data_IF_457214390248
#
_entry.id   IF_457214390248
#
_cell.length_a   1.000
_cell.length_b   1.000
_cell.length_c   1.000
_cell.angle_alpha   90.00
_cell.angle_beta   90.00
_cell.angle_gamma   90.00
#
_symmetry.space_group_name_H-M   'P 1'
#
loop_
_entity.id
_entity.type
_entity.pdbx_description
1 polymer ?
#
# COMPACT_ATOMS: atom_id res chain seq x y z
N UNK A 1 -27.25 -7.07 12.12
CA UNK A 1 -26.32 -7.02 11.83
C UNK A 1 -24.70 -6.73 12.74
N UNK A 2 -23.83 -7.66 12.92
CA UNK A 2 -22.52 -6.96 14.29
C UNK A 2 -21.87 -6.17 13.44
N UNK A 3 -21.94 -4.71 13.15
CA UNK A 3 -20.83 -3.92 12.68
C UNK A 3 -19.48 -3.89 13.26
N UNK A 4 -18.48 -4.88 12.39
CA UNK A 4 -16.62 -4.77 13.00
C UNK A 4 -16.71 -3.48 12.93
N UNK A 5 -15.55 -3.09 13.80
CA UNK A 5 -14.94 -2.36 13.41
C UNK A 5 -13.61 -2.10 12.72
N UNK A 6 -14.03 -0.90 12.05
CA UNK A 6 -12.43 -0.41 10.86
C UNK A 6 -11.46 0.14 12.19
N UNK A 7 -10.30 -0.22 11.19
CA UNK A 7 -9.35 0.26 11.54
C UNK A 7 -8.22 0.69 10.62
N UNK A 8 -7.12 1.61 10.42
CA UNK A 8 -6.49 1.64 9.07
C UNK A 8 -5.03 0.88 9.02
N UNK A 9 -5.18 -0.12 8.31
CA UNK A 9 -3.78 -0.66 8.22
C UNK A 9 -2.66 0.06 8.51
N UNK A 10 -1.54 -0.49 8.99
CA UNK A 10 -0.12 0.37 9.10
C UNK A 10 0.61 -0.15 8.20
N UNK A 11 1.62 0.85 7.48
CA UNK A 11 2.42 1.12 6.59
C UNK A 11 4.07 1.22 6.85
N UNK A 12 4.61 0.04 7.10
CA UNK A 12 5.76 -0.31 7.59
C UNK A 12 7.28 0.31 6.46
N UNK A 13 6.53 0.50 5.75
CA UNK A 13 7.62 1.07 4.57
C UNK A 13 6.97 1.87 3.58
N UNK A 14 7.08 3.18 3.19
CA UNK A 14 6.93 3.91 2.20
C UNK A 14 8.66 4.97 1.50
N UNK A 15 8.90 3.99 0.69
CA UNK A 15 9.83 4.54 -0.01
C UNK A 15 9.99 4.93 -1.74
N UNK A 16 10.46 6.20 -1.94
CA UNK A 16 10.66 6.00 -3.31
C UNK A 16 12.16 6.32 -3.79
N UNK A 17 12.56 5.39 -4.74
CA UNK A 17 13.82 5.91 -5.82
C UNK A 17 13.99 6.79 -6.48
N UNK A 18 12.66 7.67 -6.58
CA UNK A 18 12.50 8.56 -8.14
C UNK A 18 12.00 8.17 -9.02
N UNK A 19 12.13 7.00 -9.10
CA UNK A 19 11.55 6.22 -10.13
C UNK A 19 9.88 5.31 -9.98
N UNK A 20 10.10 4.76 -8.39
CA UNK A 20 8.50 4.00 -7.91
C UNK A 20 8.72 4.05 -6.65
N UNK A 21 7.14 3.75 -5.86
CA UNK A 21 7.16 4.01 -4.80
C UNK A 21 7.36 2.42 -4.70
N UNK A 22 8.18 1.69 -3.13
CA UNK A 22 7.81 0.81 -2.51
C UNK A 22 7.02 0.78 -1.31
N UNK A 23 5.85 -0.22 -1.34
CA UNK A 23 4.94 0.13 -0.04
C UNK A 23 4.84 -1.13 0.60
N UNK A 24 4.83 -1.06 1.86
CA UNK A 24 4.66 -2.58 2.48
C UNK A 24 3.37 -2.19 3.69
N UNK A 25 2.25 -2.83 3.43
CA UNK A 25 1.11 -2.55 4.25
C UNK A 25 0.74 -3.85 5.40
N UNK A 26 0.64 -3.78 6.34
CA UNK A 26 0.64 -5.36 7.23
C UNK A 26 -0.81 -4.76 7.22
N UNK A 27 -1.21 -6.63 7.26
CA UNK A 27 -2.38 -6.61 7.11
C UNK A 27 -2.87 -8.62 8.22
N UNK A 28 -2.76 -8.88 9.03
CA UNK A 28 -2.52 -9.69 10.06
C UNK A 28 -3.54 -10.37 10.24
N UNK A 29 -3.16 -11.99 9.30
CA UNK A 29 -3.77 -12.77 9.21
C UNK A 29 -5.22 -12.24 8.43
N UNK A 30 -5.32 -11.83 7.27
CA UNK A 30 -6.16 -11.56 6.52
C UNK A 30 -5.84 -12.58 5.54
N UNK A 31 -6.88 -13.53 4.85
CA UNK A 31 -6.60 -14.19 3.80
C UNK A 31 -6.59 -13.53 2.38
N UNK A 32 -5.86 -13.57 1.43
CA UNK A 32 -5.41 -12.53 0.52
C UNK A 32 -6.65 -12.73 -0.75
N UNK A 33 -7.73 -13.63 -0.64
CA UNK A 33 -8.83 -13.71 -1.38
C UNK A 33 -9.88 -12.58 -1.01
N UNK A 34 -9.61 -12.10 0.29
CA UNK A 34 -10.60 -10.79 1.00
C UNK A 34 -9.66 -9.63 0.76
N UNK A 35 -8.98 -9.63 0.32
CA UNK A 35 -8.23 -8.33 -0.20
C UNK A 35 -8.23 -7.49 -1.33
N UNK A 36 -9.11 -6.52 -0.98
CA UNK A 36 -9.55 -5.50 -2.50
C UNK A 36 -8.49 -4.25 -2.23
N UNK A 37 -7.92 -4.14 -3.31
CA UNK A 37 -6.92 -3.10 -3.73
C UNK A 37 -7.10 -2.12 -4.97
N UNK A 38 -7.71 -1.21 -4.11
CA UNK A 38 -7.73 0.16 -5.56
C UNK A 38 -6.75 1.11 -5.60
N UNK A 39 -6.68 1.52 -7.22
CA UNK A 39 -5.83 2.49 -7.11
C UNK A 39 -5.88 3.77 -7.77
N UNK A 40 -5.71 4.65 -7.51
CA UNK A 40 -5.79 6.13 -8.83
C UNK A 40 -4.18 6.52 -8.97
N UNK A 41 -4.17 7.50 -9.97
CA UNK A 41 -2.91 8.57 -10.14
C UNK A 41 -2.18 8.49 -8.71
N UNK A 42 -3.07 9.63 -8.02
CA UNK A 42 -2.76 10.11 -6.91
C UNK A 42 -2.60 8.86 -4.98
N UNK A 43 -2.68 7.86 -5.17
CA UNK A 43 -3.15 7.58 -3.93
C UNK A 43 -3.76 5.91 -4.09
N UNK A 44 -4.45 5.40 -3.11
CA UNK A 44 -4.95 3.65 -3.19
C UNK A 44 -5.86 3.45 -2.20
N UNK A 45 -6.69 2.37 -2.20
CA UNK A 45 -7.48 2.42 -0.99
C UNK A 45 -7.18 0.94 -0.87
N UNK A 46 -7.51 0.47 0.27
CA UNK A 46 -7.52 -0.91 0.86
C UNK A 46 -8.85 -1.04 1.63
N UNK A 47 -8.98 -2.19 1.28
CA UNK A 47 -10.23 -3.11 2.10
C UNK A 47 -10.15 -4.61 2.37
N UNK A 48 -9.75 -5.05 3.52
CA UNK A 48 -9.24 -6.43 4.01
C UNK A 48 -10.06 -6.60 5.12
N UNK A 49 -11.28 -7.03 4.85
CA UNK A 49 -11.74 -7.78 6.22
C UNK A 49 -11.71 -9.10 6.86
N UNK A 50 -10.86 -9.00 8.31
CA UNK A 50 -11.10 -10.74 8.97
C UNK A 50 -12.39 -10.73 9.88
N UNK A 51 -12.56 -12.07 10.55
CA UNK A 51 -13.92 -12.33 11.32
C UNK A 51 -13.78 -10.95 12.64
N UNK A 52 -12.76 -10.17 12.84
CA UNK A 52 -13.18 -9.79 13.95
C UNK A 52 -13.23 -8.27 13.70
N UNK A 53 -12.64 -7.71 12.32
CA UNK A 53 -12.08 -6.37 12.01
C UNK A 53 -12.54 -6.22 10.26
N UNK A 54 -12.12 -5.30 10.59
CA UNK A 54 -12.33 -4.82 9.01
C UNK A 54 -11.02 -3.65 8.43
N UNK A 55 -10.00 -3.87 8.10
CA UNK A 55 -8.85 -3.21 7.83
C UNK A 55 -9.28 -2.47 6.42
N UNK A 56 -9.70 -1.15 7.10
CA UNK A 56 -10.10 -0.29 5.75
C UNK A 56 -9.57 0.97 5.72
N UNK A 57 -8.52 1.76 4.53
CA UNK A 57 -8.21 3.00 4.54
C UNK A 57 -7.83 3.78 3.09
N UNK A 58 -7.80 4.87 2.99
CA UNK A 58 -6.82 5.26 1.68
C UNK A 58 -6.14 6.08 2.19
N UNK A 59 -4.84 6.09 1.42
CA UNK A 59 -3.51 6.57 1.40
C UNK A 59 -3.27 7.36 0.10
N UNK A 60 -2.68 8.85 0.09
CA UNK A 60 -2.18 9.72 -0.71
C UNK A 60 -0.74 9.28 -0.82
N UNK A 61 -0.50 9.28 -2.67
CA UNK A 61 0.82 9.54 -2.62
C UNK A 61 1.09 11.00 -3.36
N UNK A 62 2.19 11.68 -2.79
CA UNK A 62 2.52 13.12 -3.21
C UNK A 62 3.16 12.76 -4.47
N UNK A 63 3.13 12.20 -5.51
CA UNK A 63 3.64 11.60 -6.24
C UNK A 63 2.65 10.74 -7.88
N UNK A 64 2.57 11.02 -8.89
CA UNK A 64 1.90 10.43 -9.27
C UNK A 64 2.39 9.24 -10.23
N UNK A 65 1.45 7.98 -10.02
CA UNK A 65 1.84 6.90 -10.44
C UNK A 65 0.94 6.11 -11.51
N UNK A 66 2.17 5.53 -12.27
CA UNK A 66 1.70 4.64 -13.41
C UNK A 66 0.94 3.15 -13.13
N UNK A 67 -0.49 3.09 -12.81
CA UNK A 67 -1.33 2.37 -12.68
C UNK A 67 -1.75 1.11 -13.45
N UNK A 68 -0.81 1.25 -14.28
CA UNK A 68 -0.74 -0.32 -15.18
C UNK A 68 -0.39 -0.94 -15.14
N UNK A 69 1.22 -0.39 -14.43
CA UNK A 69 2.32 -1.13 -13.97
C UNK A 69 2.49 -1.13 -12.84
N UNK A 70 1.20 -1.62 -12.18
CA UNK A 70 1.55 -1.43 -10.51
C UNK A 70 1.91 -3.02 -10.62
N UNK A 71 2.43 -3.74 -9.24
CA UNK A 71 2.83 -4.82 -9.18
C UNK A 71 2.64 -5.51 -7.59
N UNK A 72 1.84 -6.26 -7.30
CA UNK A 72 1.41 -6.47 -5.81
C UNK A 72 2.03 -7.84 -5.30
N UNK A 73 2.36 -8.11 -4.44
CA UNK A 73 3.21 -9.37 -3.49
C UNK A 73 2.07 -9.84 -2.42
N UNK A 74 1.28 -10.54 -2.07
CA UNK A 74 0.81 -10.92 -0.71
C UNK A 74 1.63 -11.82 0.03
N UNK A 75 2.67 -11.64 0.92
CA UNK A 75 2.97 -12.78 2.29
C UNK A 75 1.90 -12.80 3.40
N UNK A 76 1.40 -14.20 3.01
CA UNK A 76 0.41 -14.94 3.86
C UNK A 76 0.53 -15.52 4.84
N UNK A 77 2.03 -15.64 5.88
CA UNK A 77 2.26 -15.69 6.44
C UNK A 77 2.75 -14.50 7.42
N UNK A 78 3.69 -13.56 7.18
CA UNK A 78 3.71 -12.47 7.49
C UNK A 78 2.45 -11.34 7.47
N UNK A 79 1.51 -11.62 6.69
CA UNK A 79 -0.06 -10.74 6.58
C UNK A 79 0.98 -9.54 5.89
N UNK A 80 1.47 -9.47 4.99
CA UNK A 80 2.03 -8.65 4.81
C UNK A 80 1.79 -8.21 3.04
N UNK A 81 1.48 -7.31 2.61
CA UNK A 81 1.22 -6.45 1.31
C UNK A 81 2.55 -5.98 0.62
N UNK A 82 2.61 -6.25 0.00
CA UNK A 82 3.92 -5.44 -0.76
C UNK A 82 3.66 -4.88 -2.29
N UNK A 83 3.49 -3.61 -2.37
CA UNK A 83 3.18 -2.79 -3.57
C UNK A 83 4.42 -2.31 -4.27
N UNK A 84 4.61 -2.10 -5.49
CA UNK A 84 5.61 -1.96 -6.10
C UNK A 84 5.10 -0.98 -7.08
N UNK A 85 4.99 0.56 -7.27
CA UNK A 85 4.17 1.44 -8.37
C UNK A 85 4.74 2.29 -8.28
N UNK A 86 5.24 2.13 -9.87
CA UNK A 86 6.12 3.15 -10.93
C UNK A 86 5.51 4.57 -10.88
N UNK A 87 6.49 5.46 -10.78
CA UNK A 87 5.84 6.73 -10.78
C UNK A 87 5.47 6.91 -12.74
N UNK A 88 4.55 7.70 -12.30
CA UNK A 88 3.92 8.54 -14.15
C UNK A 88 5.29 8.98 -15.02
N UNK A 89 5.63 9.76 -14.05
CA UNK A 89 7.39 10.41 -14.68
C UNK A 89 8.31 10.17 -13.40
N UNK A 90 9.44 10.23 -13.80
CA UNK A 90 10.50 9.82 -12.89
C UNK A 90 10.55 11.17 -12.14
N UNK A 91 11.44 11.70 -10.94
CA UNK A 91 11.53 12.65 -10.32
C UNK A 91 13.00 12.79 -9.78
N UNK A 92 14.01 13.42 -10.37
CA UNK A 92 15.23 13.68 -9.48
C UNK A 92 15.59 13.74 -8.15
N UNK A 93 15.89 13.24 -7.30
CA UNK A 93 16.15 13.10 -6.01
C UNK A 93 17.73 13.65 -6.14
N UNK A 94 18.17 14.75 -4.90
CA UNK A 94 19.64 14.88 -4.37
C UNK A 94 19.90 14.29 -3.31
N UNK A 95 20.97 13.54 -3.45
CA UNK A 95 21.73 12.73 -1.80
C UNK A 95 22.36 13.91 -1.42
N UNK A 96 21.67 14.64 0.34
CA UNK A 96 22.35 14.91 1.04
C UNK A 96 23.11 14.28 2.12
N UNK A 97 24.37 14.65 2.30
CA UNK A 97 25.47 13.74 3.30
C UNK A 97 24.95 14.74 4.82
N UNK A 98 25.02 13.34 5.44
CA UNK A 98 24.82 14.09 7.06
C UNK A 98 25.96 13.92 7.68
N UNK A 99 26.04 15.06 8.38
CA UNK A 99 27.75 15.36 9.40
C UNK A 99 27.42 14.99 10.51
#
# INVERSE_FOLDING_TARGET
MVKLPMVAPEICAHYHSGQRYEIHVKLPMVKKENIELSFSKKGFCIKAPRDDVVFATCYKLELPVDTNRIKTKYYDVEGLLEIIAPLLKPVKTKRIPIE
#
